data_IF_765781215002
#
_entry.id   IF_765781215002
#
_cell.length_a   1.000
_cell.length_b   1.000
_cell.length_c   1.000
_cell.angle_alpha   90.00
_cell.angle_beta   90.00
_cell.angle_gamma   90.00
#
_symmetry.space_group_name_H-M   'P 1'
#
loop_
_entity.id
_entity.type
_entity.pdbx_description
1 polymer ?
#
# COMPACT_ATOMS: atom_id res chain seq x y z
N UNK A 1 -20.86 7.71 4.42
CA UNK A 1 -19.31 7.90 5.26
C UNK A 1 -18.95 6.48 5.57
N UNK A 2 -17.63 6.42 5.42
CA UNK A 2 -16.83 4.94 4.73
C UNK A 2 -17.13 3.98 6.10
N UNK A 3 -17.47 4.04 7.07
CA UNK A 3 -17.91 3.57 8.31
C UNK A 3 -19.09 2.67 7.47
N UNK A 4 -20.23 3.49 7.02
CA UNK A 4 -21.57 2.94 6.90
C UNK A 4 -21.71 1.84 6.22
N UNK A 5 -20.72 1.99 4.91
CA UNK A 5 -20.35 0.81 3.85
C UNK A 5 -19.35 -0.78 4.27
N UNK A 6 -18.61 -0.26 5.46
CA UNK A 6 -17.88 -1.25 5.49
C UNK A 6 -19.02 -2.48 7.19
N UNK A 7 -20.22 -1.63 7.92
CA UNK A 7 -20.81 -1.99 8.35
C UNK A 7 -22.01 -2.44 7.84
N UNK A 8 -22.30 -2.35 6.37
CA UNK A 8 -23.35 -3.30 5.70
C UNK A 8 -22.65 -4.45 5.16
N UNK A 9 -21.12 -4.18 4.73
CA UNK A 9 -20.46 -5.50 4.45
C UNK A 9 -19.99 -6.81 5.27
N UNK A 10 -19.93 -5.79 6.67
CA UNK A 10 -19.57 -6.69 8.07
C UNK A 10 -21.16 -7.22 8.66
N UNK A 11 -21.92 -7.23 7.88
CA UNK A 11 -23.26 -7.54 8.62
C UNK A 11 -23.69 -8.69 9.40
N UNK A 12 -22.87 -10.02 9.43
CA UNK A 12 -22.37 -11.00 9.98
C UNK A 12 -22.03 -10.37 11.82
N UNK A 13 -21.32 -9.45 11.67
CA UNK A 13 -20.50 -9.05 12.94
C UNK A 13 -20.90 -7.99 13.47
N UNK A 14 -22.01 -7.47 14.01
CA UNK A 14 -22.83 -6.31 14.68
C UNK A 14 -22.15 -5.69 15.91
N UNK A 15 -21.17 -6.46 16.72
CA UNK A 15 -20.43 -5.96 17.50
C UNK A 15 -19.57 -5.36 17.20
N UNK A 16 -18.96 -5.30 15.79
CA UNK A 16 -17.76 -4.52 14.99
C UNK A 16 -18.43 -3.01 15.05
N UNK A 17 -19.51 -3.04 14.83
CA UNK A 17 -19.77 -1.38 15.01
C UNK A 17 -19.90 -0.48 16.23
N UNK A 18 -19.73 -1.40 17.93
CA UNK A 18 -19.19 -0.27 19.16
C UNK A 18 -17.84 -0.39 18.84
N UNK A 19 -16.99 -1.34 18.00
CA UNK A 19 -15.47 -1.24 18.47
C UNK A 19 -14.88 0.27 18.28
N UNK A 20 -14.36 0.47 19.10
CA UNK A 20 -13.51 2.20 19.07
C UNK A 20 -12.59 1.63 18.10
N UNK A 21 -11.75 0.56 18.23
CA UNK A 21 -10.05 -0.28 18.07
C UNK A 21 -10.78 0.07 16.27
N UNK A 22 -11.87 -0.48 15.68
CA UNK A 22 -12.26 -0.64 14.40
C UNK A 22 -12.61 0.92 14.14
N UNK A 23 -12.82 1.70 14.36
CA UNK A 23 -13.74 2.48 13.87
C UNK A 23 -12.52 3.72 13.79
N UNK A 24 -11.53 3.21 14.64
CA UNK A 24 -9.96 4.36 14.73
C UNK A 24 -9.30 3.69 13.67
N UNK A 25 -9.39 2.65 12.99
CA UNK A 25 -8.49 2.35 12.00
C UNK A 25 -9.14 2.35 11.17
N UNK A 26 -10.43 2.59 10.62
CA UNK A 26 -10.99 3.55 9.52
C UNK A 26 -10.67 4.56 9.30
N UNK A 27 -10.52 5.75 10.45
CA UNK A 27 -10.22 6.97 10.09
C UNK A 27 -8.78 6.63 9.61
N UNK A 28 -7.84 6.26 10.85
CA UNK A 28 -6.51 6.29 10.13
C UNK A 28 -6.52 5.75 8.19
N UNK A 29 -6.98 4.75 7.87
CA UNK A 29 -6.95 4.80 6.42
C UNK A 29 -7.25 5.45 5.62
N UNK A 30 -8.57 6.57 6.11
CA UNK A 30 -9.22 7.34 5.35
C UNK A 30 -8.15 8.48 5.19
N UNK A 31 -7.54 8.64 6.56
CA UNK A 31 -6.53 10.01 6.63
C UNK A 31 -5.44 9.93 6.00
N UNK A 32 -4.57 8.68 6.01
CA UNK A 32 -3.25 8.02 5.06
C UNK A 32 -3.99 8.18 3.26
N UNK A 33 -5.13 7.59 2.91
CA UNK A 33 -5.85 7.99 1.36
C UNK A 33 -5.89 9.34 1.33
N UNK A 34 -6.14 9.97 1.90
CA UNK A 34 -6.28 11.39 1.95
C UNK A 34 -5.19 12.28 1.77
N UNK A 35 -4.21 11.58 2.58
CA UNK A 35 -3.14 12.32 2.64
C UNK A 35 -1.95 11.81 1.24
N UNK A 36 -2.08 10.85 0.94
CA UNK A 36 -1.67 10.68 -0.44
C UNK A 36 -2.07 10.86 -2.17
N UNK A 37 -3.63 11.20 -1.92
CA UNK A 37 -3.83 11.96 -3.46
C UNK A 37 -4.01 13.74 -3.01
N UNK A 38 -4.35 14.55 -1.71
CA UNK A 38 -4.16 15.45 -1.82
C UNK A 38 -2.84 16.39 -2.44
N UNK A 39 -1.55 15.41 -2.66
CA UNK A 39 -0.94 16.01 -2.77
C UNK A 39 -0.98 16.42 -4.30
N UNK A 40 -0.13 17.61 -4.48
CA UNK A 40 0.33 17.78 -6.45
C UNK A 40 1.93 17.71 -6.51
N UNK A 41 2.01 16.44 -7.19
CA UNK A 41 2.16 15.53 -7.75
C UNK A 41 1.24 14.56 -7.10
N UNK A 42 0.11 13.84 -7.01
CA UNK A 42 -0.68 12.74 -6.22
C UNK A 42 0.59 11.58 -6.36
N UNK A 43 0.77 11.04 -5.03
CA UNK A 43 1.14 9.32 -5.06
C UNK A 43 0.10 8.19 -5.22
N UNK A 44 1.14 7.27 -6.07
CA UNK A 44 0.44 6.07 -6.39
C UNK A 44 1.79 5.12 -5.95
N UNK A 45 0.73 4.47 -5.68
CA UNK A 45 1.06 2.63 -4.90
C UNK A 45 1.47 1.87 -6.48
N UNK A 46 2.73 1.21 -6.38
CA UNK A 46 3.19 0.37 -7.58
C UNK A 46 3.64 -0.97 -7.01
N UNK A 47 2.83 -2.41 -7.35
CA UNK A 47 3.27 -3.38 -6.87
C UNK A 47 3.13 -4.41 -8.18
N UNK A 48 3.33 -3.78 -9.40
CA UNK A 48 2.67 -4.71 -11.03
C UNK A 48 4.23 -4.82 -11.69
N UNK A 49 5.30 -4.79 -11.16
CA UNK A 49 6.56 -4.52 -11.71
C UNK A 49 7.24 -6.39 -11.77
N UNK A 50 7.24 -6.54 -12.84
CA UNK A 50 8.18 -8.14 -12.82
C UNK A 50 9.10 -7.94 -12.85
N UNK A 51 10.16 -7.19 -12.83
CA UNK A 51 11.60 -6.93 -13.00
C UNK A 51 11.96 -6.02 -12.28
N UNK A 52 13.00 -6.35 -11.02
CA UNK A 52 13.99 -6.06 -9.82
C UNK A 52 14.31 -4.45 -10.74
N UNK A 53 14.31 -2.99 -10.26
CA UNK A 53 14.69 -2.37 -10.69
C UNK A 53 15.42 -1.26 -9.10
N UNK A 54 16.24 -1.04 -9.18
CA UNK A 54 17.42 -0.90 -8.00
C UNK A 54 17.00 0.63 -7.58
N UNK A 55 15.97 1.44 -8.83
CA UNK A 55 16.10 3.11 -8.55
C UNK A 55 14.85 3.02 -7.70
N UNK A 56 13.66 2.19 -7.74
CA UNK A 56 12.18 1.94 -6.97
C UNK A 56 12.09 0.70 -6.24
N UNK A 57 13.46 -0.21 -6.13
CA UNK A 57 13.22 -1.35 -5.25
C UNK A 57 14.09 -1.87 -4.48
N UNK A 58 13.94 -2.50 -3.35
CA UNK A 58 14.76 -2.78 -2.32
C UNK A 58 14.69 -4.24 -2.41
N UNK A 59 15.48 -5.11 -2.50
CA UNK A 59 15.53 -6.74 -2.31
C UNK A 59 15.46 -7.05 -0.93
N UNK A 60 14.64 -8.11 -0.84
CA UNK A 60 14.42 -8.88 0.62
C UNK A 60 15.67 -9.11 0.85
N UNK A 61 16.34 -9.91 1.88
CA UNK A 61 17.67 -10.19 2.85
C UNK A 61 17.57 -11.90 2.37
N UNK A 62 17.04 -12.21 1.97
CA UNK A 62 17.24 -13.92 1.56
C UNK A 62 16.72 -14.18 0.00
N UNK A 63 16.38 -12.91 -0.30
CA UNK A 63 16.74 -12.83 -2.31
C UNK A 63 17.13 -12.97 -2.88
N UNK A 64 17.67 -13.81 -4.23
CA UNK A 64 18.06 -14.26 -4.86
C UNK A 64 19.35 -12.87 -5.62
N UNK A 65 20.56 -12.23 -5.46
CA UNK A 65 21.01 -11.46 -5.98
C UNK A 65 21.11 -11.64 -7.45
N UNK A 66 21.13 -13.23 -8.18
CA UNK A 66 21.31 -13.15 -9.54
C UNK A 66 20.22 -13.25 -10.65
N UNK A 67 19.21 -13.43 -9.92
CA UNK A 67 17.23 -12.84 -10.34
C UNK A 67 17.36 -11.72 -10.39
N UNK A 68 16.21 -11.34 -11.46
CA UNK A 68 16.16 -9.63 -11.63
C UNK A 68 14.12 -9.96 -11.29
N UNK A 69 14.07 -11.21 -11.71
CA UNK A 69 12.35 -11.57 -11.38
C UNK A 69 11.62 -11.28 -10.44
N UNK A 70 10.77 -10.60 -10.45
CA UNK A 70 10.16 -10.38 -9.07
C UNK A 70 9.17 -11.56 -8.83
N UNK A 71 8.99 -12.15 -7.87
CA UNK A 71 8.15 -13.09 -7.27
C UNK A 71 7.32 -12.80 -6.50
N UNK A 72 7.30 -11.46 -5.76
CA UNK A 72 6.49 -11.14 -4.37
C UNK A 72 7.13 -9.82 -4.60
N UNK A 73 6.05 -9.04 -4.04
CA UNK A 73 6.03 -7.78 -2.97
C UNK A 73 5.46 -7.78 -1.64
N UNK A 74 6.69 -8.11 -1.19
CA UNK A 74 6.25 -7.82 0.40
C UNK A 74 6.08 -6.21 0.73
N UNK A 75 6.53 -5.07 0.32
CA UNK A 75 5.88 -3.80 0.63
C UNK A 75 5.64 -3.66 -0.80
N UNK A 76 5.01 -2.18 -1.31
CA UNK A 76 4.84 -1.54 -2.54
C UNK A 76 5.54 -0.72 -2.53
N UNK A 77 6.02 -0.15 -3.63
CA UNK A 77 6.44 0.92 -4.19
C UNK A 77 5.81 2.66 -4.57
N UNK A 78 5.96 3.09 -3.50
CA UNK A 78 4.89 4.92 -3.85
C UNK A 78 6.24 5.33 -4.23
N UNK A 79 5.33 6.03 -5.30
CA UNK A 79 5.60 7.01 -6.36
C UNK A 79 5.08 8.35 -6.32
N UNK A 80 5.71 9.63 -6.93
CA UNK A 80 5.30 10.85 -6.79
C UNK A 80 4.88 10.88 -8.21
N UNK A 81 3.45 11.54 -8.70
CA UNK A 81 3.02 11.76 -10.06
C UNK A 81 3.61 10.09 -10.98
N UNK A 82 3.41 10.46 -12.32
CA UNK A 82 3.87 9.92 -13.32
C UNK A 82 4.91 8.81 -13.03
N UNK A 83 5.10 8.38 -11.89
CA UNK A 83 5.92 6.97 -12.21
C UNK A 83 7.48 7.05 -12.15
N UNK A 84 8.14 8.38 -11.96
CA UNK A 84 9.38 8.66 -11.98
C UNK A 84 10.53 9.04 -10.71
N UNK A 85 9.52 9.52 -10.47
CA UNK A 85 10.05 10.02 -8.84
C UNK A 85 9.50 9.14 -7.25
N UNK A 86 10.85 8.22 -7.11
CA UNK A 86 10.54 7.36 -6.06
C UNK A 86 10.71 8.14 -4.48
N UNK A 87 9.12 7.68 -3.96
CA UNK A 87 9.46 8.33 -2.68
C UNK A 87 9.84 7.78 -1.43
N UNK A 88 9.49 5.96 -1.90
CA UNK A 88 9.69 5.06 -0.70
C UNK A 88 9.94 3.44 -1.93
N UNK A 89 10.85 3.74 -1.81
CA UNK A 89 11.64 1.80 -2.73
C UNK A 89 10.44 1.19 -1.81
N UNK A 90 10.13 -0.28 -2.58
CA UNK A 90 9.19 -1.05 -2.64
C UNK A 90 10.21 -2.19 -2.36
N UNK A 91 9.51 -3.43 -0.80
CA UNK A 91 10.20 -4.37 -0.99
C UNK A 91 10.00 -5.82 -1.63
N UNK A 92 10.88 -6.00 -2.15
CA UNK A 92 10.78 -7.29 -3.43
C UNK A 92 11.38 -8.98 -2.69
N UNK A 93 10.99 -9.80 -3.12
CA UNK A 93 11.45 -11.04 -3.22
C UNK A 93 11.53 -10.86 -5.01
N UNK A 94 13.31 -11.80 -5.44
CA UNK A 94 13.44 -11.81 -5.86
C UNK A 94 14.33 -13.41 -6.37
#
# INVERSE_FOLDING_TARGET
EVCSQIYLTLYDYPCLRQSSGLRQYIEECVRVSWALNVQNPRYIISYDSRTFNPNIHTRFHTSDSTSDDILEFLWPTLLEGNSTCCVFKGVVLT
#
